data_IF_838295952378
#
_entry.id   IF_838295952378
#
_cell.length_a   1.000
_cell.length_b   1.000
_cell.length_c   1.000
_cell.angle_alpha   90.00
_cell.angle_beta   90.00
_cell.angle_gamma   90.00
#
_symmetry.space_group_name_H-M   'P 1'
#
loop_
_entity.id
_entity.type
_entity.pdbx_description
1 polymer ?
#
# COMPACT_ATOMS: atom_id res chain seq x y z
N UNK A 1 -10.68 18.43 -0.11
CA UNK A 1 -11.24 18.56 -1.86
C UNK A 1 -12.26 19.45 -1.62
N UNK A 2 -12.21 20.61 -1.97
CA UNK A 2 -13.70 21.59 -1.49
C UNK A 2 -14.29 22.13 -3.03
N UNK A 3 -15.37 21.63 -3.17
CA UNK A 3 -15.88 22.37 -4.40
C UNK A 3 -15.75 23.75 -4.52
N UNK A 4 -16.00 24.08 -6.07
CA UNK A 4 -16.21 25.42 -5.82
C UNK A 4 -17.39 26.14 -5.12
N UNK A 5 -17.04 27.25 -4.63
CA UNK A 5 -18.78 28.18 -3.97
C UNK A 5 -19.47 28.40 -4.65
N UNK A 6 -19.58 28.15 -5.93
CA UNK A 6 -20.49 28.12 -7.14
C UNK A 6 -21.48 26.78 -7.32
N UNK A 7 -20.40 25.66 -7.54
CA UNK A 7 -21.23 24.91 -7.42
C UNK A 7 -21.82 24.61 -5.57
N UNK A 8 -21.41 25.10 -4.69
CA UNK A 8 -21.94 25.04 -3.27
C UNK A 8 -23.36 25.75 -3.14
N UNK A 9 -23.29 26.79 -3.85
CA UNK A 9 -24.38 27.21 -3.50
C UNK A 9 -25.59 27.20 -4.23
N UNK A 10 -24.79 26.50 -5.61
CA UNK A 10 -26.09 25.66 -6.54
C UNK A 10 -26.72 24.45 -6.04
N UNK A 11 -25.86 23.67 -4.76
CA UNK A 11 -26.63 22.97 -4.12
C UNK A 11 -27.25 23.05 -3.09
N UNK A 12 -26.88 24.21 -2.83
CA UNK A 12 -28.08 24.75 -1.35
C UNK A 12 -28.89 24.97 -1.58
N UNK A 13 -28.91 25.76 -2.61
CA UNK A 13 -29.98 26.04 -3.76
C UNK A 13 -31.14 25.19 -3.85
N UNK A 14 -30.59 24.11 -4.52
CA UNK A 14 -31.19 22.57 -4.78
C UNK A 14 -31.87 22.17 -3.23
N UNK A 15 -31.14 21.94 -2.50
CA UNK A 15 -31.49 21.33 -1.44
C UNK A 15 -32.44 22.19 -0.49
N UNK A 16 -32.51 23.70 -0.19
CA UNK A 16 -33.50 24.31 -0.11
C UNK A 16 -34.59 24.13 -0.77
N UNK A 17 -34.49 24.14 -1.99
CA UNK A 17 -35.64 24.07 -2.82
C UNK A 17 -36.64 22.92 -2.62
N UNK A 18 -35.94 21.85 -2.67
CA UNK A 18 -36.54 20.44 -2.13
C UNK A 18 -37.41 20.59 -0.39
N UNK A 19 -36.80 20.93 0.21
CA UNK A 19 -37.26 21.34 1.78
C UNK A 19 -38.07 22.11 1.02
N UNK A 20 -38.43 23.67 0.42
CA UNK A 20 -39.65 23.98 0.54
C UNK A 20 -40.83 23.46 -0.18
N UNK A 21 -40.45 22.68 -1.19
CA UNK A 21 -41.84 22.36 -2.08
C UNK A 21 -42.43 20.90 -1.27
N UNK A 22 -41.38 20.17 -0.56
CA UNK A 22 -41.68 19.06 0.14
C UNK A 22 -41.64 18.13 -1.01
N UNK A 23 -40.92 17.72 -2.20
CA UNK A 23 -41.03 17.12 -2.97
C UNK A 23 -39.32 17.01 -3.64
N UNK A 24 -38.98 15.63 -3.33
CA UNK A 24 -37.48 15.19 -4.19
C UNK A 24 -36.97 15.79 -5.96
N UNK A 25 -36.29 15.67 -5.70
CA UNK A 25 -35.29 16.39 -6.74
C UNK A 25 -34.52 15.11 -7.80
N UNK A 26 -34.73 15.51 -9.35
CA UNK A 26 -33.68 14.43 -9.76
C UNK A 26 -32.75 15.95 -10.76
N UNK A 27 -31.51 15.21 -10.58
CA UNK A 27 -30.59 16.42 -10.52
C UNK A 27 -28.91 15.58 -11.76
N UNK A 28 -29.93 16.18 -12.95
CA UNK A 28 -28.38 15.57 -13.93
C UNK A 28 -27.55 16.51 -13.87
N UNK A 29 -26.65 16.09 -13.78
CA UNK A 29 -25.05 16.70 -13.51
C UNK A 29 -24.21 16.50 -14.58
N UNK A 30 -23.50 17.81 -14.70
CA UNK A 30 -22.97 17.67 -15.96
C UNK A 30 -21.35 18.09 -15.31
N UNK A 31 -20.41 17.05 -16.03
CA UNK A 31 -19.02 17.40 -15.83
C UNK A 31 -18.17 16.78 -16.95
N UNK A 32 -16.65 17.71 -17.11
CA UNK A 32 -16.04 17.05 -17.88
C UNK A 32 -15.30 16.01 -17.44
N UNK A 33 -14.87 14.79 -17.60
CA UNK A 33 -14.16 13.18 -16.91
C UNK A 33 -12.51 14.16 -16.54
N UNK A 34 -12.73 13.48 -15.00
CA UNK A 34 -11.75 13.99 -13.94
C UNK A 34 -11.78 15.17 -13.43
N UNK A 35 -13.17 15.88 -13.28
CA UNK A 35 -13.30 16.63 -12.73
C UNK A 35 -13.53 16.18 -11.21
N UNK A 36 -14.05 15.26 -10.84
CA UNK A 36 -14.42 15.28 -9.68
C UNK A 36 -15.92 14.66 -9.18
N UNK A 37 -16.34 15.21 -10.00
CA UNK A 37 -17.95 14.30 -10.34
C UNK A 37 -18.19 13.39 -9.21
N UNK A 38 -17.80 12.18 -9.45
CA UNK A 38 -18.30 11.17 -8.60
C UNK A 38 -17.49 11.32 -7.33
N UNK A 39 -16.36 11.99 -7.06
CA UNK A 39 -15.77 12.08 -5.51
C UNK A 39 -17.41 13.50 -4.66
N UNK A 40 -17.58 14.40 -5.61
CA UNK A 40 -18.74 14.92 -5.36
C UNK A 40 -20.04 14.71 -5.24
N UNK A 41 -20.60 13.78 -6.07
CA UNK A 41 -21.86 12.85 -5.91
C UNK A 41 -21.93 11.92 -4.25
N UNK A 42 -20.50 11.40 -4.57
CA UNK A 42 -20.51 10.16 -3.19
C UNK A 42 -20.68 10.60 -1.76
N UNK A 43 -19.54 12.21 -2.01
CA UNK A 43 -19.13 12.68 -0.47
C UNK A 43 -20.23 14.10 0.04
N UNK A 44 -21.31 14.21 -0.62
CA UNK A 44 -21.99 15.49 -0.84
C UNK A 44 -22.29 15.41 0.98
N UNK A 45 -22.45 14.61 1.49
CA UNK A 45 -22.40 14.91 3.68
C UNK A 45 -21.55 15.18 4.46
N UNK A 46 -19.88 15.76 3.08
CA UNK A 46 -18.77 16.16 3.58
C UNK A 46 -18.97 17.43 3.69
N UNK A 47 -19.40 17.97 2.52
CA UNK A 47 -19.55 19.17 2.02
C UNK A 47 -20.64 19.73 2.52
N UNK A 48 -21.62 19.30 2.71
CA UNK A 48 -22.36 20.07 3.19
C UNK A 48 -23.75 19.34 4.10
N UNK A 49 -23.23 19.37 5.18
CA UNK A 49 -23.15 18.37 6.41
C UNK A 49 -24.43 18.27 6.97
N UNK A 50 -24.56 19.81 7.06
CA UNK A 50 -26.25 20.45 7.84
C UNK A 50 -26.98 20.07 6.90
N UNK A 51 -27.06 19.73 5.47
CA UNK A 51 -28.07 19.64 4.47
C UNK A 51 -28.48 18.30 3.74
N UNK A 52 -27.01 17.63 4.14
CA UNK A 52 -27.56 15.87 3.30
C UNK A 52 -26.62 14.92 4.47
N UNK A 53 -27.54 13.53 4.37
CA UNK A 53 -27.39 12.03 4.61
C UNK A 53 -26.03 11.87 3.54
N UNK A 54 -25.47 10.90 4.36
CA UNK A 54 -24.60 10.03 3.16
C UNK A 54 -25.10 9.48 2.10
N UNK A 55 -24.12 9.52 1.10
CA UNK A 55 -24.99 9.42 -0.03
C UNK A 55 -24.89 7.99 -0.65
N UNK A 56 -26.58 6.99 -0.73
CA UNK A 56 -26.32 5.99 -1.44
C UNK A 56 -26.12 6.09 -2.92
N UNK A 57 -24.97 5.08 -2.66
CA UNK A 57 -24.46 4.61 -3.64
C UNK A 57 -25.48 3.53 -4.56
N UNK A 58 -26.21 3.87 -5.72
CA UNK A 58 -27.58 2.69 -6.10
C UNK A 58 -27.38 1.98 -7.48
N UNK A 59 -27.30 1.20 -7.17
CA UNK A 59 -26.64 -0.19 -8.38
C UNK A 59 -28.02 -1.00 -8.42
N UNK A 60 -28.23 -1.14 -9.62
CA UNK A 60 -29.18 -1.95 -9.75
C UNK A 60 -30.43 -1.39 -11.25
N UNK A 61 -31.76 -1.50 -11.06
CA UNK A 61 -32.41 -1.06 -12.16
C UNK A 61 -33.32 -0.11 -11.58
N UNK A 62 -33.27 1.13 -12.03
CA UNK A 62 -33.91 2.06 -11.62
C UNK A 62 -35.76 2.05 -11.43
N UNK A 63 -36.14 1.62 -10.99
CA UNK A 63 -37.62 2.01 -10.37
C UNK A 63 -38.00 2.53 -9.00
N UNK A 64 -39.32 2.64 -9.04
CA UNK A 64 -40.11 3.46 -7.72
C UNK A 64 -39.93 2.46 -6.43
N UNK A 65 -40.18 1.29 -6.62
CA UNK A 65 -39.82 0.40 -5.64
C UNK A 65 -38.41 0.05 -5.02
N UNK A 66 -37.79 0.00 -6.08
CA UNK A 66 -36.54 -0.28 -5.41
C UNK A 66 -35.85 1.07 -5.02
N UNK A 67 -35.72 2.28 -5.39
CA UNK A 67 -35.13 3.47 -4.67
C UNK A 67 -36.41 3.75 -3.93
N UNK A 68 -37.28 3.47 -3.18
CA UNK A 68 -37.87 3.40 -1.94
C UNK A 68 -37.50 2.48 -0.84
N UNK A 69 -37.49 1.04 -1.22
CA UNK A 69 -36.49 0.53 -0.44
C UNK A 69 -35.22 0.52 0.01
N UNK A 70 -34.34 1.08 -0.99
CA UNK A 70 -32.80 1.43 -0.33
C UNK A 70 -32.92 2.56 0.42
N UNK A 71 -33.69 3.83 -0.01
CA UNK A 71 -33.75 4.82 0.65
C UNK A 71 -34.57 4.39 2.30
N UNK A 72 -35.68 3.85 2.39
CA UNK A 72 -36.50 3.25 4.04
C UNK A 72 -35.15 2.88 4.87
N UNK A 73 -34.39 1.73 4.04
CA UNK A 73 -33.26 1.26 4.74
C UNK A 73 -32.12 2.01 5.39
N UNK A 74 -31.72 3.25 4.34
CA UNK A 74 -31.05 4.25 4.84
C UNK A 74 -31.43 5.37 5.88
N UNK A 75 -32.64 5.70 5.62
CA UNK A 75 -33.31 5.73 6.79
C UNK A 75 -33.37 5.71 7.76
N UNK A 76 -33.66 4.62 8.36
CA UNK A 76 -33.47 3.39 9.17
C UNK A 76 -32.81 3.49 10.53
N UNK A 77 -31.10 3.89 9.76
CA UNK A 77 -30.08 4.37 10.17
C UNK A 77 -29.79 5.09 11.58
N UNK A 78 -30.79 6.72 10.88
CA UNK A 78 -30.60 7.91 12.02
C UNK A 78 -32.00 7.65 12.40
N UNK A 79 -32.16 9.41 12.86
CA UNK A 79 -33.51 9.39 14.07
C UNK A 79 -34.55 9.85 12.74
N UNK A 80 -35.64 9.41 13.68
CA UNK A 80 -37.09 9.84 13.07
C UNK A 80 -36.84 11.34 12.61
N UNK A 81 -36.37 11.95 13.53
CA UNK A 81 -36.76 13.65 12.92
C UNK A 81 -35.91 14.14 12.55
N UNK A 82 -34.79 13.41 11.56
CA UNK A 82 -33.94 13.95 10.98
C UNK A 82 -34.27 14.59 9.38
N UNK A 83 -33.93 15.81 9.66
CA UNK A 83 -34.61 16.52 8.05
C UNK A 83 -34.08 16.72 6.78
N UNK A 84 -32.57 16.36 7.30
CA UNK A 84 -31.69 16.12 6.10
C UNK A 84 -32.06 15.59 4.58
N UNK A 85 -31.70 15.43 3.60
CA UNK A 85 -31.47 15.12 2.67
C UNK A 85 -30.79 13.79 1.83
N UNK A 86 -31.68 12.93 1.47
CA UNK A 86 -30.48 11.63 0.83
C UNK A 86 -30.50 11.71 -0.30
N UNK A 87 -28.96 11.91 -0.51
CA UNK A 87 -28.61 12.15 -1.76
C UNK A 87 -28.30 10.44 -2.44
N UNK A 88 -29.35 10.17 -4.06
CA UNK A 88 -29.02 9.13 -4.42
C UNK A 88 -27.89 9.15 -5.54
N UNK A 89 -26.87 8.44 -5.45
CA UNK A 89 -25.96 8.41 -6.72
C UNK A 89 -25.92 7.48 -7.64
N UNK A 90 -26.75 7.53 -9.05
CA UNK A 90 -26.92 6.97 -9.90
C UNK A 90 -25.49 6.46 -10.50
N UNK A 91 -24.94 6.23 -10.38
CA UNK A 91 -23.15 6.26 -10.81
C UNK A 91 -22.78 5.19 -11.82
N UNK A 92 -22.12 4.97 -12.97
CA UNK A 92 -21.56 4.30 -14.08
C UNK A 92 -22.34 4.08 -15.16
N UNK A 93 -23.33 5.45 -15.21
CA UNK A 93 -24.58 5.17 -16.63
C UNK A 93 -24.18 6.47 -17.44
N UNK A 94 -22.71 7.09 -17.58
CA UNK A 94 -22.30 7.67 -18.09
C UNK A 94 -22.50 7.48 -20.27
N UNK A 95 -23.20 8.54 -20.46
CA UNK A 95 -23.65 8.13 -22.17
C UNK A 95 -24.48 7.48 -21.63
N UNK A 96 -25.32 7.08 -21.16
CA UNK A 96 -26.79 6.27 -20.67
C UNK A 96 -27.92 6.83 -20.16
N UNK A 97 -28.20 7.89 -20.45
CA UNK A 97 -29.34 8.59 -20.16
C UNK A 97 -30.31 7.85 -19.63
N UNK A 98 -31.57 8.59 -18.14
CA UNK A 98 -32.38 7.34 -18.36
C UNK A 98 -33.83 6.99 -19.05
N UNK A 99 -34.03 5.96 -19.57
CA UNK A 99 -35.48 6.05 -21.03
C UNK A 99 -36.79 6.65 -20.35
N UNK A 100 -37.46 7.21 -20.80
CA UNK A 100 -38.85 7.70 -20.16
C UNK A 100 -39.82 7.41 -19.45
N UNK A 101 -39.35 5.67 -19.65
CA UNK A 101 -40.28 4.67 -18.23
C UNK A 101 -39.25 5.26 -16.68
N UNK A 102 -38.03 4.71 -16.83
CA UNK A 102 -37.24 4.85 -15.98
C UNK A 102 -37.26 6.55 -15.53
N UNK A 103 -37.80 7.83 -16.19
CA UNK A 103 -38.17 9.13 -16.10
C UNK A 103 -39.50 9.07 -14.75
N UNK A 104 -40.38 8.63 -15.64
CA UNK A 104 -41.63 8.57 -14.73
C UNK A 104 -41.21 7.81 -13.50
N UNK A 105 -40.63 6.65 -13.51
CA UNK A 105 -40.41 5.84 -12.14
C UNK A 105 -39.51 7.00 -11.32
N UNK A 106 -39.06 7.48 -11.61
CA UNK A 106 -38.16 8.29 -10.52
C UNK A 106 -38.97 9.98 -10.32
N UNK A 107 -39.60 10.27 -11.01
CA UNK A 107 -41.19 10.98 -10.41
C UNK A 107 -41.82 10.73 -9.81
N UNK A 108 -42.17 8.77 -10.04
CA UNK A 108 -43.36 8.61 -8.97
C UNK A 108 -42.48 8.67 -7.89
N UNK A 109 -41.06 7.77 -7.74
CA UNK A 109 -40.88 8.07 -6.32
C UNK A 109 -40.26 9.09 -6.09
N UNK A 110 -39.88 10.09 -6.50
CA UNK A 110 -39.67 11.28 -5.68
C UNK A 110 -40.83 12.37 -5.09
N UNK A 111 -41.91 12.08 -5.41
CA UNK A 111 -43.29 12.51 -5.01
C UNK A 111 -43.54 11.56 -3.46
N UNK A 112 -42.89 10.56 -3.35
CA UNK A 112 -43.50 9.49 -2.16
C UNK A 112 -43.40 10.19 -0.62
N UNK A 113 -44.13 10.53 0.12
CA UNK A 113 -44.03 11.07 1.07
C UNK A 113 -42.97 9.96 2.26
N UNK A 114 -42.78 9.01 2.16
CA UNK A 114 -41.91 8.28 2.59
C UNK A 114 -40.66 8.16 2.08
N UNK A 115 -39.93 8.83 2.35
CA UNK A 115 -38.50 9.14 1.91
C UNK A 115 -38.02 9.73 0.48
N UNK A 116 -38.96 9.04 -0.56
CA UNK A 116 -38.80 10.64 -1.73
C UNK A 116 -39.01 11.31 -2.23
N UNK A 117 -39.82 12.35 -1.43
CA UNK A 117 -39.98 13.69 -0.98
C UNK A 117 -38.63 13.76 -0.43
N UNK A 118 -37.83 13.77 0.22
CA UNK A 118 -36.58 13.63 1.09
C UNK A 118 -34.68 13.23 0.27
N UNK A 119 -35.28 13.00 -0.95
CA UNK A 119 -34.81 12.49 -1.66
C UNK A 119 -34.11 12.77 -3.27
N UNK A 120 -32.62 13.24 -3.15
CA UNK A 120 -31.77 14.45 -4.65
C UNK A 120 -31.53 12.96 -5.01
N UNK A 121 -31.66 12.90 -6.44
CA UNK A 121 -31.09 11.73 -7.27
C UNK A 121 -30.62 12.24 -8.06
N UNK A 122 -29.05 12.01 -7.71
CA UNK A 122 -27.73 12.55 -8.84
C UNK A 122 -27.48 11.62 -9.87
N UNK A 123 -27.74 11.88 -11.36
CA UNK A 123 -26.60 11.11 -12.57
C UNK A 123 -25.88 12.66 -13.09
N UNK A 124 -24.65 11.89 -12.47
CA UNK A 124 -23.52 12.14 -13.02
C UNK A 124 -23.26 11.53 -14.53
N UNK A 125 -23.05 13.14 -15.87
CA UNK A 125 -22.84 12.51 -16.95
C UNK A 125 -21.34 13.54 -17.20
N UNK A 126 -20.71 13.03 -18.74
CA UNK A 126 -19.63 13.64 -18.79
C UNK A 126 -19.45 14.59 -20.33
N UNK A 127 -21.22 14.18 -20.93
CA UNK A 127 -22.01 14.83 -22.09
C UNK A 127 -22.89 15.73 -22.01
N UNK A 128 -22.69 17.07 -22.33
CA UNK A 128 -23.17 17.80 -21.68
C UNK A 128 -24.80 18.10 -22.81
N UNK A 129 -24.63 17.44 -23.79
CA UNK A 129 -25.84 17.52 -24.89
C UNK A 129 -26.88 16.26 -24.02
N UNK A 130 -26.39 15.53 -23.74
CA UNK A 130 -27.04 14.54 -23.19
C UNK A 130 -27.69 14.72 -21.97
N UNK A 131 -26.53 15.72 -20.81
CA UNK A 131 -27.41 16.31 -19.42
C UNK A 131 -28.58 17.38 -19.96
N UNK A 132 -28.43 18.32 -20.88
CA UNK A 132 -29.27 18.92 -21.87
C UNK A 132 -30.38 18.24 -21.45
N UNK A 133 -30.49 17.52 -22.69
CA UNK A 133 -31.25 16.17 -23.45
C UNK A 133 -32.13 15.67 -21.65
N UNK A 134 -31.47 15.09 -21.04
CA UNK A 134 -32.88 15.06 -19.80
C UNK A 134 -32.86 15.69 -18.81
N UNK A 135 -32.24 16.99 -18.53
CA UNK A 135 -32.75 17.99 -18.12
C UNK A 135 -34.24 18.22 -18.45
N UNK A 136 -34.77 18.79 -20.12
CA UNK A 136 -35.59 18.66 -21.24
C UNK A 136 -36.23 18.00 -20.31
N UNK A 137 -36.23 16.33 -21.02
CA UNK A 137 -37.39 15.65 -20.77
C UNK A 137 -37.77 15.19 -19.18
N UNK A 138 -36.56 15.98 -18.39
CA UNK A 138 -37.28 15.72 -16.58
C UNK A 138 -38.37 16.88 -16.70
N UNK A 139 -38.19 18.22 -16.87
CA UNK A 139 -38.65 19.14 -16.88
C UNK A 139 -40.22 19.18 -17.77
N UNK A 140 -40.20 18.37 -18.87
CA UNK A 140 -41.28 18.04 -19.63
C UNK A 140 -42.12 17.14 -18.69
N UNK A 141 -41.89 16.22 -18.19
CA UNK A 141 -42.89 14.92 -17.41
C UNK A 141 -42.86 15.38 -16.04
N UNK A 142 -42.31 16.36 -15.11
CA UNK A 142 -42.04 16.72 -13.59
C UNK A 142 -42.14 18.30 -13.72
N UNK A 143 -42.30 18.89 -14.48
CA UNK A 143 -42.39 20.55 -14.26
C UNK A 143 -41.28 21.05 -14.38
N UNK A 144 -41.68 22.71 -14.07
CA UNK A 144 -39.82 23.02 -14.04
C UNK A 144 -39.34 23.27 -11.93
N UNK A 145 -38.61 22.51 -12.63
CA UNK A 145 -37.19 22.41 -10.67
C UNK A 145 -37.45 23.57 -10.61
N UNK A 146 -36.67 23.70 -9.07
CA UNK A 146 -36.90 24.78 -8.01
C UNK A 146 -35.14 25.30 -8.39
N UNK A 147 -34.23 24.95 -9.37
CA UNK A 147 -33.12 25.11 -10.05
C UNK A 147 -32.97 24.96 -11.62
N UNK A 148 -31.85 25.85 -11.94
CA UNK A 148 -31.43 25.58 -13.82
C UNK A 148 -31.13 23.87 -13.82
N UNK A 149 -31.66 23.92 -14.74
CA UNK A 149 -31.01 22.27 -15.19
C UNK A 149 -30.40 21.90 -16.69
N UNK A 150 -29.18 21.30 -16.73
CA UNK A 150 -28.73 20.01 -15.71
C UNK A 150 -27.71 21.23 -14.88
N UNK A 151 -27.27 20.58 -13.64
CA UNK A 151 -25.84 21.75 -13.34
C UNK A 151 -24.74 21.22 -13.32
N UNK A 152 -24.07 22.48 -14.16
CA UNK A 152 -22.58 21.82 -14.13
C UNK A 152 -21.72 22.48 -13.00
N UNK A 153 -21.08 21.45 -12.94
CA UNK A 153 -19.82 21.17 -12.11
C UNK A 153 -18.57 21.70 -12.37
N UNK A 154 -17.84 22.32 -11.69
CA UNK A 154 -16.53 22.58 -11.71
C UNK A 154 -15.78 22.31 -10.88
N UNK A 155 -14.64 21.40 -11.30
CA UNK A 155 -13.50 20.69 -10.24
C UNK A 155 -12.94 22.02 -9.08
N UNK A 156 -12.11 21.23 -8.22
CA UNK A 156 -11.53 22.18 -7.39
C UNK A 156 -10.24 23.39 -8.37
N UNK A 157 -10.46 24.43 -7.75
CA UNK A 157 -10.13 25.42 -8.12
C UNK A 157 -8.42 24.93 -8.75
N UNK A 158 -7.69 25.40 -9.63
CA UNK A 158 -6.83 24.94 -10.42
C UNK A 158 -5.42 25.35 -9.58
N UNK A 159 -5.35 26.32 -8.63
CA UNK A 159 -4.37 26.84 -7.38
C UNK A 159 -4.33 25.34 -6.37
N UNK A 160 -5.11 25.01 -5.97
CA UNK A 160 -5.50 23.55 -5.21
C UNK A 160 -4.84 22.20 -5.91
N UNK A 161 -4.75 21.85 -6.81
CA UNK A 161 -4.44 20.66 -8.10
C UNK A 161 -3.17 20.36 -7.69
N UNK A 162 -2.14 20.83 -6.83
CA UNK A 162 -0.42 20.34 -6.55
C UNK A 162 -0.72 20.13 -5.30
N UNK A 163 -1.41 20.67 -4.69
CA UNK A 163 -1.96 20.22 -3.07
C UNK A 163 -3.18 19.20 -3.09
N UNK A 164 -3.46 19.15 -3.62
CA UNK A 164 -4.52 17.18 -3.86
C UNK A 164 -3.63 15.95 -4.80
N UNK A 165 -2.55 16.53 -5.40
CA UNK A 165 -2.28 15.27 -5.69
C UNK A 165 -1.05 14.98 -4.47
N UNK A 166 -0.64 16.05 -3.69
CA UNK A 166 0.39 15.70 -2.69
C UNK A 166 -0.30 14.85 -1.60
N UNK A 167 -1.69 15.23 -1.45
CA UNK A 167 -2.24 14.42 -0.43
C UNK A 167 -3.04 13.52 -0.85
N UNK A 168 -3.16 13.23 -2.16
CA UNK A 168 -3.57 12.07 -3.07
C UNK A 168 -2.71 10.94 -2.95
N UNK A 169 -1.42 10.86 -3.81
CA UNK A 169 -0.45 10.08 -3.55
C UNK A 169 0.07 9.70 -2.57
N UNK A 170 0.50 10.97 -1.17
CA UNK A 170 0.46 10.35 0.30
C UNK A 170 -0.62 9.16 0.37
N UNK A 171 -1.31 9.37 0.52
CA UNK A 171 -2.87 8.45 0.72
C UNK A 171 -2.66 7.17 0.07
N UNK A 172 -2.75 7.14 -1.60
CA UNK A 172 -2.46 6.23 -2.15
C UNK A 172 -1.25 5.32 -1.65
N UNK A 173 0.16 5.89 -1.38
CA UNK A 173 1.61 5.51 -1.74
C UNK A 173 1.95 5.11 -0.55
N UNK A 174 1.46 5.55 0.56
CA UNK A 174 1.66 5.63 1.77
C UNK A 174 3.65 6.33 1.85
N UNK A 175 3.68 7.32 0.91
CA UNK A 175 5.02 7.68 0.88
C UNK A 175 5.15 9.45 1.15
N UNK A 176 5.64 9.71 2.10
CA UNK A 176 5.40 11.27 2.60
C UNK A 176 5.96 12.27 2.16
N UNK A 177 7.02 12.39 0.75
CA UNK A 177 7.79 12.96 -0.13
C UNK A 177 7.51 12.27 -1.27
N UNK A 178 7.33 12.63 -2.79
CA UNK A 178 7.46 12.48 -3.88
C UNK A 178 9.05 13.11 -4.55
N UNK A 179 8.69 14.22 -4.04
CA UNK A 179 9.92 15.47 -4.20
C UNK A 179 11.04 14.49 -4.79
N UNK A 180 11.65 13.71 -4.06
CA UNK A 180 12.35 12.59 -3.57
C UNK A 180 12.60 11.89 -4.49
N UNK A 181 11.70 11.10 -5.02
CA UNK A 181 11.92 9.63 -6.22
C UNK A 181 11.49 10.73 -7.71
N UNK A 182 11.57 12.27 -7.80
CA UNK A 182 11.97 13.03 -9.12
C UNK A 182 10.72 12.89 -9.45
N UNK A 183 9.60 13.18 -9.22
CA UNK A 183 8.21 13.71 -9.66
C UNK A 183 7.59 14.50 -8.85
N UNK A 184 8.01 15.68 -8.53
CA UNK A 184 6.98 17.05 -7.77
C UNK A 184 6.19 16.96 -8.39
N UNK A 185 4.98 16.74 -7.55
CA UNK A 185 3.60 17.66 -8.21
C UNK A 185 3.17 19.31 -8.12
N UNK A 186 4.53 19.61 -7.59
CA UNK A 186 4.66 21.41 -7.41
C UNK A 186 5.66 21.76 -8.80
N UNK A 187 6.15 20.68 -9.29
CA UNK A 187 6.93 21.26 -10.55
C UNK A 187 5.98 20.96 -12.17
N UNK A 188 5.36 20.30 -11.49
CA UNK A 188 3.91 20.53 -12.77
C UNK A 188 3.44 21.80 -12.87
N UNK A 189 2.54 22.20 -14.14
CA UNK A 189 1.59 23.46 -14.09
C UNK A 189 0.51 23.16 -13.95
N UNK A 190 -0.65 23.19 -13.36
CA UNK A 190 -2.01 22.85 -13.48
C UNK A 190 -2.50 23.41 -14.93
N UNK A 191 -2.14 24.63 -15.16
CA UNK A 191 -2.88 24.84 -16.29
C UNK A 191 -2.98 24.87 -17.69
N UNK A 192 -1.68 23.83 -17.95
CA UNK A 192 -1.53 22.74 -18.83
C UNK A 192 -2.55 21.37 -19.13
N UNK A 193 -3.55 20.94 -18.04
CA UNK A 193 -4.67 20.21 -18.18
C UNK A 193 -6.18 20.39 -17.74
N UNK A 194 -6.34 19.85 -18.55
CA UNK A 194 -7.96 19.98 -18.48
C UNK A 194 -8.51 19.69 -17.71
N UNK A 195 -8.21 18.41 -16.67
CA UNK A 195 -9.01 18.57 -15.44
C UNK A 195 -7.75 17.65 -14.65
N UNK A 196 -8.50 17.71 -13.55
CA UNK A 196 -7.68 16.96 -11.90
C UNK A 196 -7.27 15.33 -12.13
N UNK A 197 -8.10 15.06 -12.80
CA UNK A 197 -7.95 13.56 -12.93
C UNK A 197 -6.55 13.60 -14.33
N UNK A 198 -6.63 14.52 -15.15
CA UNK A 198 -5.74 14.63 -16.48
C UNK A 198 -4.52 15.09 -15.48
N UNK A 199 -4.38 15.23 -14.47
CA UNK A 199 -3.19 15.94 -14.05
C UNK A 199 -2.81 15.12 -12.96
N UNK A 200 -3.46 14.11 -12.17
CA UNK A 200 -2.99 13.73 -11.60
C UNK A 200 -2.78 12.11 -12.07
N UNK A 201 -3.13 11.80 -13.56
CA UNK A 201 -3.09 11.16 -14.30
C UNK A 201 -1.05 11.39 -15.07
N UNK A 202 -1.02 12.11 -15.51
CA UNK A 202 0.71 12.53 -16.07
C UNK A 202 1.60 12.17 -14.39
N UNK A 203 1.25 12.43 -13.65
CA UNK A 203 2.33 12.92 -12.74
C UNK A 203 2.44 10.85 -12.43
N UNK A 204 1.42 10.00 -12.24
CA UNK A 204 1.61 8.67 -12.41
C UNK A 204 1.82 8.33 -13.30
N UNK A 205 1.62 8.33 -14.67
CA UNK A 205 2.98 7.85 -15.84
C UNK A 205 4.29 8.41 -15.50
N UNK A 206 4.60 9.68 -15.00
CA UNK A 206 5.93 9.58 -14.88
C UNK A 206 6.76 9.29 -13.73
N UNK A 207 6.07 8.69 -12.81
CA UNK A 207 6.42 8.08 -11.86
C UNK A 207 6.66 6.38 -12.53
N UNK A 208 5.69 5.76 -12.94
CA UNK A 208 5.50 4.98 -13.84
C UNK A 208 7.38 4.57 -14.60
N UNK A 209 7.40 5.85 -15.62
CA UNK A 209 8.18 5.58 -16.46
C UNK A 209 9.52 5.81 -15.39
N UNK A 210 10.24 6.51 -14.60
CA UNK A 210 11.01 6.40 -13.92
C UNK A 210 11.23 5.47 -13.25
N UNK A 211 10.50 4.57 -12.55
CA UNK A 211 10.42 3.69 -12.02
C UNK A 211 11.13 2.37 -12.62
N UNK A 212 10.63 2.15 -14.07
CA UNK A 212 10.63 1.56 -15.48
C UNK A 212 12.32 2.24 -15.54
N UNK A 213 12.90 2.90 -15.90
CA UNK A 213 13.96 3.68 -16.39
C UNK A 213 14.93 3.18 -15.29
N UNK A 214 14.95 3.27 -13.89
CA UNK A 214 15.68 2.94 -12.57
C UNK A 214 15.83 1.70 -12.82
N UNK A 215 14.84 0.91 -13.31
CA UNK A 215 15.20 -0.66 -13.31
C UNK A 215 15.89 -1.08 -14.37
N UNK A 216 15.95 -0.33 -15.58
CA UNK A 216 16.38 -0.99 -16.80
C UNK A 216 17.90 -0.16 -17.12
N UNK A 217 18.55 0.86 -15.98
CA UNK A 217 20.11 0.95 -15.82
C UNK A 217 20.96 -0.03 -15.17
N UNK A 218 20.14 -1.02 -14.49
CA UNK A 218 20.82 -2.01 -13.87
C UNK A 218 21.23 -2.88 -14.97
N UNK A 219 22.64 -3.71 -14.91
CA UNK A 219 22.52 -4.47 -15.91
C UNK A 219 22.21 -6.34 -15.29
N UNK A 220 22.60 -5.91 -14.02
CA UNK A 220 21.73 -7.21 -13.02
C UNK A 220 20.78 -6.49 -12.01
N UNK A 221 19.60 -6.91 -11.59
CA UNK A 221 18.82 -6.15 -10.77
C UNK A 221 19.59 -7.05 -9.54
N UNK A 222 19.23 -6.20 -8.38
CA UNK A 222 19.59 -6.40 -7.14
C UNK A 222 18.53 -6.60 -5.86
N UNK A 223 18.67 -7.33 -5.47
CA UNK A 223 17.71 -7.56 -4.39
C UNK A 223 18.16 -7.39 -2.68
N UNK A 224 17.97 -7.46 -1.74
CA UNK A 224 18.46 -7.04 -0.39
C UNK A 224 17.63 -7.66 0.65
N UNK A 225 17.83 -8.45 1.00
CA UNK A 225 17.27 -9.37 2.45
C UNK A 225 17.97 -9.40 3.38
N UNK A 226 17.46 -8.85 4.51
CA UNK A 226 18.22 -8.70 5.89
C UNK A 226 17.37 -9.72 7.02
N UNK A 227 18.45 -10.62 7.41
CA UNK A 227 18.11 -11.88 7.86
C UNK A 227 18.73 -11.50 9.49
N UNK A 228 17.61 -11.80 10.44
CA UNK A 228 17.37 -11.39 11.89
C UNK A 228 17.31 -13.16 12.48
N UNK A 229 18.61 -13.41 12.98
CA UNK A 229 19.04 -14.99 13.42
C UNK A 229 19.30 -14.69 15.10
N UNK A 230 17.93 -15.19 16.03
CA UNK A 230 18.13 -14.77 17.67
C UNK A 230 16.94 -16.03 17.74
N UNK A 231 17.43 -15.67 19.16
CA UNK A 231 16.30 -16.66 19.82
C UNK A 231 14.94 -16.30 19.89
N UNK A 232 14.03 -15.55 19.14
CA UNK A 232 12.85 -15.29 18.70
C UNK A 232 12.30 -16.12 17.97
N UNK A 233 10.86 -16.49 18.98
CA UNK A 233 10.04 -17.69 18.30
C UNK A 233 9.30 -16.72 17.27
N UNK A 234 8.54 -15.56 17.66
CA UNK A 234 8.17 -14.44 17.28
C UNK A 234 8.61 -13.53 16.40
N UNK A 235 8.47 -13.10 14.94
CA UNK A 235 8.63 -11.93 14.24
C UNK A 235 7.98 -11.00 13.74
N UNK A 236 7.22 -10.99 14.98
CA UNK A 236 5.57 -9.91 14.75
C UNK A 236 6.19 -8.68 14.95
N UNK A 237 7.02 -8.05 15.29
CA UNK A 237 7.88 -6.88 15.40
C UNK A 237 8.24 -6.34 14.35
N UNK A 238 8.80 -6.81 13.03
CA UNK A 238 8.95 -7.23 11.70
C UNK A 238 7.57 -6.27 10.63
N UNK A 239 6.29 -6.58 10.90
CA UNK A 239 5.60 -6.28 10.72
C UNK A 239 5.22 -4.62 10.58
N UNK A 240 5.67 -4.13 11.95
CA UNK A 240 5.51 -2.76 12.19
C UNK A 240 6.63 -2.24 11.30
N UNK A 241 7.60 -2.54 10.79
CA UNK A 241 8.84 -2.21 10.10
C UNK A 241 8.72 -2.63 8.70
N UNK A 242 7.52 -3.40 8.52
CA UNK A 242 7.44 -3.38 6.65
C UNK A 242 5.99 -3.35 6.29
N UNK A 243 5.90 -3.14 4.94
CA UNK A 243 4.71 -2.19 4.62
C UNK A 243 3.92 -3.50 4.18
N UNK A 244 2.68 -3.93 4.57
CA UNK A 244 1.80 -4.60 4.08
C UNK A 244 1.03 -4.49 2.76
N UNK A 245 1.23 -4.23 2.21
CA UNK A 245 0.48 -3.21 1.38
C UNK A 245 1.72 -2.82 -0.01
N UNK A 246 2.64 -3.05 -0.20
CA UNK A 246 4.34 -3.37 -0.30
C UNK A 246 4.82 -4.65 -0.95
N UNK A 247 3.67 -5.89 -0.39
CA UNK A 247 4.32 -7.20 -0.43
C UNK A 247 5.59 -7.38 0.34
N UNK A 248 5.39 -6.75 1.44
CA UNK A 248 6.61 -6.80 2.49
C UNK A 248 7.68 -6.37 2.58
N UNK A 249 8.07 -5.50 1.65
CA UNK A 249 9.13 -4.07 1.45
C UNK A 249 9.06 -3.63 2.86
N UNK A 250 10.51 -3.27 3.24
CA UNK A 250 10.71 -2.24 4.20
C UNK A 250 10.06 -0.76 4.55
N UNK A 251 9.36 -0.22 5.39
CA UNK A 251 8.68 0.87 5.40
C UNK A 251 9.59 2.06 5.82
N UNK A 252 10.12 2.57 4.84
CA UNK A 252 10.96 3.79 5.25
C UNK A 252 10.58 4.77 6.39
N UNK A 253 9.16 5.27 6.50
CA UNK A 253 8.88 5.98 7.37
C UNK A 253 8.46 5.62 8.97
N UNK A 254 8.46 4.26 8.94
CA UNK A 254 7.81 3.43 10.16
C UNK A 254 9.74 3.12 10.85
N UNK A 255 10.62 2.92 9.84
CA UNK A 255 12.26 2.49 10.59
C UNK A 255 13.04 3.88 10.79
N UNK A 256 12.34 5.21 10.36
CA UNK A 256 12.64 6.47 10.75
C UNK A 256 12.15 6.94 11.98
N UNK A 257 10.58 6.41 11.95
CA UNK A 257 10.26 7.07 13.30
C UNK A 257 10.49 6.07 14.65
N UNK A 258 10.91 4.96 14.28
CA UNK A 258 11.32 3.51 15.13
C UNK A 258 12.61 4.14 16.19
N UNK A 259 13.49 5.20 15.01
CA UNK A 259 14.74 5.11 15.43
C UNK A 259 15.39 6.99 15.51
N UNK A 260 14.45 7.63 16.03
CA UNK A 260 14.73 9.13 15.78
C UNK A 260 16.01 9.62 16.10
N UNK A 261 16.72 8.86 16.96
CA UNK A 261 17.76 9.92 17.57
C UNK A 261 19.04 8.82 17.38
N UNK A 262 18.96 7.71 16.17
CA UNK A 262 20.23 7.06 16.19
C UNK A 262 20.48 8.53 14.54
N UNK A 263 21.93 8.04 14.70
CA UNK A 263 23.08 8.87 13.37
C UNK A 263 22.72 8.46 12.30
N UNK A 264 21.99 7.21 11.83
CA UNK A 264 22.22 6.63 10.52
C UNK A 264 20.37 7.20 10.60
N UNK A 265 19.50 7.24 11.10
CA UNK A 265 18.18 7.93 11.35
C UNK A 265 18.01 9.63 11.03
N UNK A 266 19.29 10.20 11.71
CA UNK A 266 19.30 11.52 11.13
C UNK A 266 19.65 11.43 9.84
N UNK A 267 20.72 10.82 9.57
CA UNK A 267 20.87 10.74 8.41
C UNK A 267 20.21 10.74 7.00
N UNK A 268 19.23 9.39 7.46
CA UNK A 268 18.06 9.15 6.42
C UNK A 268 16.75 10.17 7.12
N UNK A 269 16.97 10.64 7.58
CA UNK A 269 15.33 12.01 8.12
C UNK A 269 15.81 12.87 7.04
N UNK A 270 17.05 13.31 6.45
CA UNK A 270 17.54 14.53 5.67
C UNK A 270 17.68 13.57 3.89
N UNK A 271 17.44 13.03 3.89
CA UNK A 271 17.45 12.25 2.41
C UNK A 271 16.15 11.27 2.56
N UNK A 272 15.05 11.29 2.68
CA UNK A 272 13.99 10.82 2.91
C UNK A 272 13.89 10.14 1.68
N UNK A 273 13.69 10.57 0.29
CA UNK A 273 13.37 9.62 -0.70
C UNK A 273 14.42 9.17 -1.41
N UNK A 274 15.49 9.71 -0.99
CA UNK A 274 17.14 8.82 -0.93
C UNK A 274 16.40 7.11 -0.38
N UNK A 275 16.15 7.25 0.95
CA UNK A 275 15.61 6.10 1.69
C UNK A 275 14.62 5.41 0.86
N UNK A 276 13.48 5.67 0.21
CA UNK A 276 12.21 5.36 -0.36
C UNK A 276 12.74 4.43 -1.55
N UNK A 277 13.49 5.62 -2.53
CA UNK A 277 14.56 4.86 -3.80
C UNK A 277 15.27 3.68 -3.69
N UNK A 278 15.91 3.50 -2.52
CA UNK A 278 16.83 2.80 -2.55
C UNK A 278 16.56 1.21 -1.87
N UNK A 279 15.09 1.52 -1.01
CA UNK A 279 14.16 0.36 -0.74
C UNK A 279 13.34 0.09 -2.14
N UNK A 280 13.02 0.89 -2.57
CA UNK A 280 12.44 0.17 -3.59
C UNK A 280 13.50 -0.74 -5.17
N UNK A 281 14.80 0.05 -5.31
CA UNK A 281 15.27 -0.60 -5.92
C UNK A 281 16.11 -1.77 -5.47
N UNK A 282 16.37 -1.92 -4.41
CA UNK A 282 16.90 -3.04 -4.05
C UNK A 282 15.93 -4.10 -3.73
N UNK A 283 14.75 -3.65 -3.68
CA UNK A 283 13.32 -5.10 -3.19
C UNK A 283 13.69 -5.27 -1.65
N UNK A 284 14.23 -3.91 -0.73
CA UNK A 284 14.37 -4.33 0.33
C UNK A 284 13.74 -5.09 1.69
N UNK A 285 13.92 -5.95 1.81
CA UNK A 285 13.03 -6.74 2.65
C UNK A 285 13.46 -7.28 3.74
N UNK A 286 13.05 -7.47 5.51
CA UNK A 286 13.82 -7.70 6.31
C UNK A 286 12.92 -9.60 7.00
N UNK A 287 14.13 -10.23 7.21
CA UNK A 287 12.97 -11.85 7.35
C UNK A 287 13.85 -11.90 9.01
N UNK A 288 13.12 -13.19 9.51
CA UNK A 288 13.16 -13.74 10.74
C UNK A 288 14.04 -14.77 10.23
N UNK A 289 14.89 -15.42 10.60
CA UNK A 289 15.52 -17.03 10.48
C UNK A 289 15.56 -17.50 12.43
N UNK A 290 14.55 -18.14 12.13
CA UNK A 290 13.88 -19.05 13.77
C UNK A 290 15.17 -19.76 13.86
N UNK A 291 15.33 -20.41 15.06
CA UNK A 291 16.60 -21.00 16.11
C UNK A 291 16.57 -22.52 15.23
N UNK A 292 14.60 -23.17 15.34
CA UNK A 292 14.07 -24.23 14.19
C UNK A 292 14.89 -24.74 12.93
N UNK A 293 15.30 -23.22 12.18
CA UNK A 293 16.28 -23.51 10.54
C UNK A 293 17.21 -23.07 11.18
N UNK A 294 18.10 -22.38 11.94
CA UNK A 294 19.76 -21.90 12.24
C UNK A 294 20.07 -23.24 12.97
N UNK A 295 19.22 -23.69 13.60
CA UNK A 295 20.45 -24.86 14.80
C UNK A 295 19.91 -26.13 13.82
N UNK A 296 19.57 -26.38 12.91
CA UNK A 296 19.62 -27.28 11.99
C UNK A 296 20.33 -27.13 10.94
N UNK A 297 21.15 -26.09 10.38
CA UNK A 297 21.75 -25.70 9.60
C UNK A 297 23.15 -25.86 10.22
N UNK A 298 23.67 -25.42 11.48
CA UNK A 298 24.43 -25.10 11.36
C UNK A 298 25.49 -26.41 11.86
N UNK A 299 24.09 -27.73 12.59
CA UNK A 299 24.04 -28.87 13.00
C UNK A 299 24.88 -29.41 12.08
N UNK A 300 24.54 -29.40 10.82
CA UNK A 300 24.77 -29.98 9.59
C UNK A 300 26.09 -29.15 9.09
N UNK A 301 26.05 -27.96 8.54
CA UNK A 301 27.33 -27.62 7.69
C UNK A 301 27.96 -26.54 8.45
N UNK A 302 27.77 -26.32 9.81
CA UNK A 302 28.54 -25.45 10.96
C UNK A 302 30.00 -25.75 10.33
N UNK A 303 30.94 -24.92 11.21
CA UNK A 303 32.21 -25.28 11.67
C UNK A 303 32.36 -26.23 12.63
N UNK A 304 33.47 -27.22 12.90
CA UNK A 304 33.15 -28.45 13.81
C UNK A 304 33.45 -28.38 14.92
N UNK A 305 33.87 -26.83 15.58
CA UNK A 305 33.22 -27.07 16.66
C UNK A 305 31.94 -26.42 17.12
N UNK A 306 31.23 -25.83 16.31
CA UNK A 306 29.69 -25.68 16.72
C UNK A 306 28.96 -27.27 16.42
N UNK A 307 29.47 -28.01 15.14
CA UNK A 307 28.70 -29.49 14.94
C UNK A 307 28.55 -29.74 16.42
N UNK A 308 30.00 -30.35 17.35
CA UNK A 308 30.53 -30.90 18.34
C UNK A 308 29.64 -30.37 19.52
N UNK A 309 29.87 -29.08 19.73
CA UNK A 309 28.90 -28.10 20.52
C UNK A 309 27.46 -28.59 20.66
N UNK A 310 27.01 -28.61 19.85
CA UNK A 310 25.54 -28.72 19.26
C UNK A 310 25.18 -30.51 19.57
N UNK A 311 26.37 -31.11 19.33
CA UNK A 311 25.95 -32.50 19.53
C UNK A 311 25.77 -32.81 21.12
N UNK A 312 26.73 -32.29 21.72
CA UNK A 312 27.16 -32.75 23.64
C UNK A 312 25.49 -32.04 24.24
N UNK A 313 24.74 -31.18 23.28
CA UNK A 313 23.47 -30.61 23.86
C UNK A 313 22.55 -31.65 23.19
N UNK A 314 22.93 -32.51 22.55
CA UNK A 314 21.51 -34.05 22.70
C UNK A 314 21.21 -33.07 20.91
N UNK A 315 21.66 -32.25 20.43
CA UNK A 315 21.33 -31.76 18.76
C UNK A 315 21.48 -32.93 18.16
N UNK A 316 20.68 -33.75 17.61
CA UNK A 316 20.70 -34.81 16.37
C UNK A 316 21.37 -34.18 14.84
N UNK A 317 22.34 -35.06 14.53
CA UNK A 317 22.93 -34.37 13.37
C UNK A 317 21.59 -34.59 12.06
N UNK A 318 20.51 -33.71 11.36
CA UNK A 318 19.50 -33.69 10.58
C UNK A 318 19.87 -34.07 9.03
N UNK A 319 19.43 -34.53 8.35
CA UNK A 319 19.60 -35.46 7.16
C UNK A 319 18.83 -33.81 6.06
N UNK A 320 19.18 -34.18 4.84
CA UNK A 320 19.42 -32.70 3.76
C UNK A 320 17.98 -32.36 3.84
N UNK A 321 17.06 -33.44 3.59
CA UNK A 321 15.61 -33.36 3.72
C UNK A 321 14.81 -32.60 4.91
N UNK A 322 15.74 -32.93 5.72
CA UNK A 322 15.06 -32.29 6.68
C UNK A 322 15.55 -30.44 6.81
N UNK A 323 16.90 -30.24 6.63
CA UNK A 323 17.28 -29.03 6.34
C UNK A 323 16.37 -28.01 5.73
N UNK A 324 16.46 -28.57 4.70
CA UNK A 324 15.57 -28.16 3.48
C UNK A 324 14.31 -27.83 3.70
N UNK A 325 13.39 -28.78 4.49
CA UNK A 325 12.02 -28.51 4.48
C UNK A 325 11.91 -27.41 5.58
N UNK A 326 12.71 -27.18 6.29
CA UNK A 326 12.65 -26.00 7.59
C UNK A 326 13.09 -24.86 6.92
N UNK A 327 13.92 -24.87 5.74
CA UNK A 327 14.18 -23.60 4.94
C UNK A 327 12.87 -23.00 4.55
N UNK A 328 12.40 -24.11 3.73
CA UNK A 328 10.84 -24.04 2.65
C UNK A 328 10.16 -23.34 4.19
N UNK A 329 9.84 -23.59 4.99
CA UNK A 329 8.95 -23.07 6.24
C UNK A 329 8.72 -22.11 6.60
N UNK A 330 9.96 -21.30 6.88
CA UNK A 330 10.82 -20.21 7.19
C UNK A 330 10.10 -19.07 5.74
N UNK A 331 9.55 -17.50 6.43
CA UNK A 331 9.97 -16.72 5.41
C UNK A 331 10.51 -16.70 4.82
N UNK A 332 12.22 -16.57 4.69
CA UNK A 332 13.23 -16.70 3.91
C UNK A 332 12.69 -17.82 2.95
N UNK A 333 12.42 -18.41 2.89
CA UNK A 333 12.57 -19.80 2.25
C UNK A 333 11.18 -19.76 1.11
N UNK A 334 10.12 -19.61 1.84
CA UNK A 334 8.94 -19.15 0.91
C UNK A 334 9.40 -17.74 -0.14
N UNK A 335 10.32 -16.66 0.63
CA UNK A 335 10.62 -15.78 -0.24
C UNK A 335 11.29 -16.32 -1.89
N UNK A 336 12.23 -17.24 -1.46
CA UNK A 336 13.12 -17.53 -2.21
C UNK A 336 12.25 -18.90 -3.48
N UNK A 337 11.12 -19.27 -2.80
CA UNK A 337 10.38 -19.87 -3.42
C UNK A 337 8.95 -18.79 -4.72
N UNK A 338 9.13 -17.62 -4.72
CA UNK A 338 8.38 -16.64 -4.94
C UNK A 338 6.85 -16.76 -4.16
N UNK A 339 6.88 -17.80 -2.87
CA UNK A 339 5.40 -17.32 -2.46
C UNK A 339 4.87 -15.79 -2.06
N UNK A 340 4.16 -15.47 -2.84
CA UNK A 340 3.39 -14.76 -2.46
C UNK A 340 2.28 -14.49 -0.84
N UNK A 341 2.60 -15.32 0.16
CA UNK A 341 2.16 -14.64 1.21
C UNK A 341 2.22 -13.66 2.05
N UNK A 342 1.58 -13.34 2.78
CA UNK A 342 1.90 -12.48 3.76
C UNK A 342 3.35 -13.32 4.74
N UNK A 343 4.60 -11.93 4.39
CA UNK A 343 5.39 -12.44 4.81
C UNK A 343 5.58 -12.28 6.64
N UNK A 344 6.02 -13.44 7.30
CA UNK A 344 5.58 -13.00 9.11
C UNK A 344 4.58 -14.02 9.45
N UNK A 345 3.51 -14.61 9.08
CA UNK A 345 2.62 -15.65 9.16
C UNK A 345 2.97 -17.04 9.92
N UNK A 346 3.84 -16.94 9.94
CA UNK A 346 4.56 -18.41 10.32
C UNK A 346 4.87 -18.32 11.78
N UNK A 347 3.75 -18.68 12.26
CA UNK A 347 3.66 -19.32 14.03
C UNK A 347 4.34 -20.96 13.77
N UNK A 348 5.39 -20.75 14.66
CA UNK A 348 5.85 -22.19 14.59
C UNK A 348 6.88 -21.92 16.29
N UNK A 349 6.53 -22.59 16.89
CA UNK A 349 7.55 -22.85 18.64
C UNK A 349 8.50 -23.81 18.46
N UNK A 350 9.31 -23.15 18.47
CA UNK A 350 10.82 -23.88 18.53
C UNK A 350 10.55 -24.95 18.99
N UNK A 351 11.38 -26.49 19.19
CA UNK A 351 11.40 -27.03 19.59
C UNK A 351 12.14 -26.34 20.92
N UNK A 352 12.23 -26.74 22.58
CA UNK A 352 12.83 -26.57 23.19
C UNK A 352 14.66 -26.98 23.27
N UNK A 353 14.97 -28.05 22.61
CA UNK A 353 15.63 -28.12 22.22
C UNK A 353 16.23 -27.14 21.58
N UNK A 354 15.63 -27.02 20.15
CA UNK A 354 16.28 -25.90 19.13
C UNK A 354 16.99 -24.35 19.97
N UNK A 355 15.91 -24.47 20.88
CA UNK A 355 16.21 -22.81 21.86
C UNK A 355 17.08 -23.21 22.45
N UNK A 356 17.58 -23.78 23.30
CA UNK A 356 18.28 -24.02 24.42
C UNK A 356 19.86 -24.34 23.30
N UNK A 357 19.69 -24.96 22.71
CA UNK A 357 21.00 -24.85 21.15
C UNK A 357 21.36 -23.58 20.68
N UNK A 358 20.37 -22.57 20.57
CA UNK A 358 20.32 -21.79 20.20
C UNK A 358 21.20 -20.98 21.06
N UNK A 359 20.74 -20.32 22.23
CA UNK A 359 21.09 -20.49 23.44
C UNK A 359 22.40 -20.58 23.81
N UNK A 360 23.32 -21.59 23.88
CA UNK A 360 24.33 -21.78 24.11
C UNK A 360 25.56 -21.50 23.09
N UNK A 361 24.84 -21.05 21.73
CA UNK A 361 25.42 -20.68 20.32
C UNK A 361 26.04 -19.29 20.44
N UNK A 362 24.93 -18.51 21.28
CA UNK A 362 24.60 -17.36 21.68
C UNK A 362 25.59 -16.96 22.81
N UNK A 363 25.71 -17.87 24.07
CA UNK A 363 26.59 -17.41 25.24
C UNK A 363 28.14 -17.57 24.57
N UNK A 364 28.91 -18.41 23.57
CA UNK A 364 29.70 -18.39 23.02
C UNK A 364 29.95 -16.88 22.39
N UNK A 365 28.77 -16.07 22.03
CA UNK A 365 29.42 -14.65 21.61
C UNK A 365 29.70 -14.83 20.18
N UNK A 366 28.90 -13.77 19.59
CA UNK A 366 28.53 -13.43 17.96
C UNK A 366 29.76 -12.63 17.80
N UNK A 367 30.14 -12.73 16.88
CA UNK A 367 31.88 -11.59 16.62
C UNK A 367 31.96 -11.95 15.15
N UNK A 368 32.09 -10.89 14.19
CA UNK A 368 32.38 -10.68 13.13
C UNK A 368 33.98 -11.84 12.67
N UNK A 369 34.30 -12.83 13.05
CA UNK A 369 35.36 -13.86 13.12
C UNK A 369 34.34 -14.84 12.63
N UNK A 370 33.64 -14.98 13.91
CA UNK A 370 32.43 -16.34 13.69
C UNK A 370 31.75 -16.53 13.04
N UNK A 371 30.67 -15.05 12.85
CA UNK A 371 29.56 -14.45 12.25
C UNK A 371 30.11 -15.32 10.80
N UNK A 372 31.27 -14.96 10.34
CA UNK A 372 31.17 -15.31 8.55
C UNK A 372 31.14 -17.21 8.92
N UNK A 373 32.12 -17.70 9.67
CA UNK A 373 31.93 -19.22 9.54
C UNK A 373 30.39 -19.62 9.72
N UNK A 374 29.44 -18.66 10.20
CA UNK A 374 27.87 -19.03 10.38
C UNK A 374 27.62 -18.87 8.99
N UNK A 375 27.68 -17.47 8.38
CA UNK A 375 27.02 -17.40 7.03
C UNK A 375 27.88 -18.35 6.01
N UNK A 376 29.08 -19.10 6.09
CA UNK A 376 29.29 -20.30 5.12
C UNK A 376 28.25 -21.10 5.09
N UNK A 377 28.11 -21.19 5.76
CA UNK A 377 27.04 -22.58 6.44
C UNK A 377 25.86 -22.45 6.64
N UNK A 378 25.27 -21.23 6.21
CA UNK A 378 24.17 -21.21 5.45
C UNK A 378 24.14 -20.98 3.95
N UNK A 379 25.46 -20.74 3.56
CA UNK A 379 25.38 -20.43 1.77
C UNK A 379 25.50 -22.20 1.52
N UNK A 380 26.48 -23.07 2.34
CA UNK A 380 26.31 -24.51 2.08
C UNK A 380 24.47 -25.11 1.83
N UNK A 381 23.80 -24.80 2.66
CA UNK A 381 22.10 -24.50 3.03
C UNK A 381 21.29 -24.48 2.07
N UNK A 382 21.68 -22.97 1.84
CA UNK A 382 21.29 -22.75 0.69
C UNK A 382 21.43 -22.99 -0.47
N UNK A 383 22.98 -24.01 -0.89
CA UNK A 383 22.90 -24.67 -2.35
C UNK A 383 22.26 -25.63 -2.18
N UNK A 384 21.76 -26.89 -0.80
CA UNK A 384 21.68 -27.72 -0.62
C UNK A 384 19.88 -27.67 -1.10
N UNK A 385 18.99 -26.54 -0.58
CA UNK A 385 17.65 -25.99 -0.67
C UNK A 385 17.67 -25.66 -1.78
N UNK A 386 18.39 -25.09 -2.84
CA UNK A 386 18.18 -24.79 -4.54
C UNK A 386 18.17 -25.98 -5.15
N UNK A 387 18.92 -27.15 -5.11
CA UNK A 387 19.29 -28.20 -5.71
C UNK A 387 17.93 -29.28 -5.61
N UNK A 388 17.78 -29.20 -3.67
CA UNK A 388 16.51 -29.81 -3.61
C UNK A 388 14.89 -29.33 -3.99
N UNK A 389 14.76 -27.95 -4.60
CA UNK A 389 13.77 -27.03 -4.80
C UNK A 389 13.89 -27.05 -6.51
N UNK A 390 15.22 -27.80 -7.36
CA UNK A 390 15.18 -27.08 -8.54
C UNK A 390 15.27 -26.06 -8.81
N UNK A 391 15.97 -25.02 -7.90
CA UNK A 391 16.19 -23.73 -8.00
C UNK A 391 17.65 -23.25 -8.61
N UNK A 392 17.19 -22.11 -10.00
CA UNK A 392 18.25 -22.16 -11.03
C UNK A 392 19.67 -20.70 -10.26
N UNK A 393 20.48 -20.40 -9.22
CA UNK A 393 21.18 -20.15 -8.87
C UNK A 393 22.12 -20.50 -8.37
N UNK A 394 23.36 -19.77 -7.94
CA UNK A 394 24.52 -20.09 -7.56
C UNK A 394 24.87 -19.21 -6.25
N UNK A 395 25.56 -20.08 -5.44
CA UNK A 395 25.23 -19.31 -3.78
C UNK A 395 26.88 -19.00 -3.64
N UNK A 396 27.41 -18.09 -3.30
CA UNK A 396 28.74 -17.55 -2.56
C UNK A 396 28.56 -16.54 -1.10
N UNK A 397 29.34 -16.85 -0.95
CA UNK A 397 29.65 -16.10 0.70
C UNK A 397 30.87 -15.16 1.05
N UNK A 398 30.78 -14.40 1.45
CA UNK A 398 31.61 -13.27 2.04
C UNK A 398 32.63 -12.88 0.46
N UNK A 399 32.11 -12.68 -0.30
CA UNK A 399 32.88 -12.07 -1.91
C UNK A 399 31.80 -11.30 -2.77
N UNK A 400 32.85 -10.54 -3.00
CA UNK A 400 32.69 -9.16 -3.78
C UNK A 400 31.73 -10.12 -5.15
N UNK A 401 30.34 -9.41 -5.39
CA UNK A 401 29.71 -9.23 -6.73
C UNK A 401 30.76 -9.02 -7.68
N UNK A 402 30.07 -9.93 -9.01
CA UNK A 402 31.26 -9.41 -10.41
C UNK A 402 30.44 -8.65 -10.64
N UNK A 403 29.83 -7.70 -10.29
CA UNK A 403 29.21 -6.35 -11.36
C UNK A 403 29.11 -5.44 -10.32
N UNK A 404 29.45 -5.27 -9.35
CA UNK A 404 29.37 -4.27 -8.03
C UNK A 404 30.27 -4.29 -6.75
N UNK A 405 30.47 -3.44 -6.16
CA UNK A 405 31.45 -3.43 -5.56
C UNK A 405 30.77 -4.44 -4.23
N UNK A 406 29.67 -4.46 -4.12
CA UNK A 406 29.29 -5.26 -2.74
C UNK A 406 29.47 -6.00 -2.15
N UNK A 407 30.11 -6.36 -1.29
CA UNK A 407 30.34 -7.75 -0.55
C UNK A 407 29.48 -8.33 0.75
N UNK A 408 28.55 -8.97 -0.14
CA UNK A 408 27.11 -9.38 1.03
C UNK A 408 27.41 -10.91 1.54
N UNK A 409 26.71 -10.55 2.96
CA UNK A 409 27.03 -12.45 4.24
C UNK A 409 27.15 -13.17 2.93
N UNK A 410 25.86 -13.52 1.83
CA UNK A 410 25.97 -14.71 1.08
C UNK A 410 25.03 -13.56 -0.09
N UNK A 411 25.37 -14.42 -1.30
CA UNK A 411 24.54 -14.15 -2.50
C UNK A 411 24.18 -15.25 -3.20
N UNK A 412 23.12 -14.52 -3.79
CA UNK A 412 22.19 -16.07 -4.57
C UNK A 412 22.22 -15.50 -6.00
N UNK A 413 23.30 -15.99 -6.64
CA UNK A 413 23.25 -15.22 -7.86
C UNK A 413 22.29 -16.40 -9.12
N UNK A 414 21.31 -15.25 -9.72
CA UNK A 414 20.68 -15.96 -10.44
C UNK A 414 20.91 -15.27 -12.25
N UNK A 415 20.69 -15.71 -13.46
CA UNK A 415 21.13 -14.96 -14.35
C UNK A 415 20.90 -13.43 -14.72
N UNK A 416 19.45 -12.60 -14.16
CA UNK A 416 19.37 -11.36 -14.23
C UNK A 416 19.23 -11.19 -13.16
N UNK A 417 19.48 -11.66 -12.24
CA UNK A 417 19.53 -10.54 -10.88
C UNK A 417 20.25 -11.49 -9.27
N UNK A 418 20.03 -10.68 -8.68
CA UNK A 418 21.42 -11.24 -7.36
C UNK A 418 20.51 -11.09 -6.28
N UNK A 419 20.19 -11.93 -5.38
CA UNK A 419 19.99 -11.38 -3.72
C UNK A 419 20.73 -11.44 -2.82
N UNK A 420 21.00 -10.37 -2.43
CA UNK A 420 22.13 -10.44 -1.29
C UNK A 420 21.11 -10.58 0.23
N UNK A 421 22.41 -11.54 1.26
CA UNK A 421 21.62 -11.67 2.14
C UNK A 421 22.47 -11.49 3.25
N UNK A 422 22.23 -10.51 4.41
CA UNK A 422 22.61 -9.81 5.08
C UNK A 422 21.91 -10.42 6.58
N UNK A 423 23.14 -10.88 6.87
CA UNK A 423 22.67 -11.58 8.88
C UNK A 423 23.02 -10.86 9.55
N UNK A 424 22.56 -10.87 10.64
CA UNK A 424 22.19 -10.27 12.19
C UNK A 424 22.13 -12.02 13.03
N UNK A 425 23.19 -12.03 13.79
CA UNK A 425 23.20 -12.65 14.74
C UNK A 425 23.11 -12.26 15.97
N UNK A 426 22.47 -12.39 16.60
CA UNK A 426 21.88 -11.63 18.07
C UNK A 426 21.35 -12.68 19.43
N UNK A 427 21.64 -12.86 20.53
CA UNK A 427 21.84 -13.20 21.75
C UNK A 427 19.86 -12.82 22.05
N UNK A 428 19.38 -13.93 22.99
CA UNK A 428 18.15 -13.42 23.66
C UNK A 428 17.05 -13.33 22.46
N UNK A 429 15.82 -13.03 23.33
CA UNK A 429 14.80 -12.58 22.28
C UNK A 429 14.71 -11.25 21.97
N UNK A 430 15.48 -11.07 20.93
CA UNK A 430 15.74 -9.87 19.79
C UNK A 430 14.67 -9.24 19.68
N UNK A 431 13.65 -9.76 18.99
CA UNK A 431 12.85 -9.47 18.35
C UNK A 431 11.40 -8.73 18.44
N UNK A 432 11.85 -7.93 19.79
CA UNK A 432 10.78 -7.76 20.69
C UNK A 432 10.69 -6.42 20.69
N UNK A 433 9.58 -5.72 21.09
CA UNK A 433 9.41 -3.96 20.96
C UNK A 433 10.16 -3.31 21.74
N UNK A 434 10.94 -3.85 22.66
CA UNK A 434 11.85 -2.69 23.53
C UNK A 434 13.18 -2.62 22.44
N UNK A 435 13.71 -3.68 21.24
CA UNK A 435 14.27 -3.67 20.76
C UNK A 435 14.10 -2.80 19.20
N UNK A 436 13.01 -2.45 18.88
CA UNK A 436 12.42 -1.87 17.30
C UNK A 436 13.28 -1.29 16.72
N UNK A 437 13.88 0.22 18.03
CA UNK A 437 14.80 0.96 17.16
C UNK A 437 16.11 0.25 17.09
N UNK A 438 16.86 -0.91 17.55
CA UNK A 438 17.40 -1.26 17.28
C UNK A 438 17.82 -1.56 15.73
N UNK A 439 16.70 -2.55 15.74
CA UNK A 439 16.01 -3.63 14.04
C UNK A 439 15.78 -2.37 13.40
N UNK A 440 15.20 -1.27 13.43
CA UNK A 440 15.21 -0.01 12.66
C UNK A 440 16.70 0.47 12.01
N UNK A 441 17.34 1.01 13.00
CA UNK A 441 18.95 1.36 13.00
C UNK A 441 19.52 0.14 12.08
N UNK A 442 19.60 -1.01 12.13
CA UNK A 442 20.51 -1.50 11.81
C UNK A 442 19.65 -1.91 10.36
N UNK A 443 18.51 -1.52 9.59
CA UNK A 443 18.12 -2.26 8.67
C UNK A 443 19.03 -0.73 7.76
N UNK A 444 18.23 0.43 8.57
CA UNK A 444 18.99 1.51 7.51
C UNK A 444 20.20 1.53 7.64
N UNK A 445 20.76 0.89 8.25
CA UNK A 445 22.58 0.99 8.18
C UNK A 445 22.98 0.28 6.80
N UNK A 446 22.59 -1.05 6.87
CA UNK A 446 22.60 -1.43 5.30
C UNK A 446 22.14 -0.98 4.18
N UNK A 447 20.79 -0.51 4.28
CA UNK A 447 20.21 0.42 3.03
C UNK A 447 21.55 1.56 2.72
N UNK A 448 22.12 1.85 4.19
CA UNK A 448 23.18 3.39 3.64
C UNK A 448 24.05 2.96 3.55
N UNK A 449 24.65 1.64 3.60
CA UNK A 449 26.21 1.28 2.97
C UNK A 449 25.90 0.67 1.75
N UNK A 450 24.73 -0.05 1.17
CA UNK A 450 24.50 -0.22 -0.30
C UNK A 450 24.54 0.80 -1.28
N UNK A 451 23.45 1.75 -0.62
CA UNK A 451 23.47 2.57 -1.21
C UNK A 451 24.14 3.54 -1.68
N UNK A 452 25.37 3.87 -0.85
CA UNK A 452 27.07 4.43 -1.09
C UNK A 452 27.43 3.54 -1.89
N UNK A 453 27.70 2.38 -1.75
CA UNK A 453 29.04 1.38 -2.44
C UNK A 453 28.32 1.41 -4.36
N UNK A 454 26.80 1.55 -4.08
CA UNK A 454 26.57 1.23 -5.60
C UNK A 454 26.82 3.02 -5.90
N UNK A 455 26.74 4.03 -5.40
CA UNK A 455 27.25 5.07 -5.94
C UNK A 455 25.65 5.95 -6.02
N UNK A 456 24.72 5.61 -5.06
CA UNK A 456 23.34 6.43 -5.43
C UNK A 456 23.38 7.67 -4.39
N UNK A 457 24.68 7.27 -3.19
CA UNK A 457 24.28 8.25 -2.31
C UNK A 457 25.82 9.11 -2.45
N UNK A 458 25.92 10.58 -1.68
CA UNK A 458 27.77 10.89 -1.45
C UNK A 458 28.10 9.99 -0.53
N UNK A 459 29.49 10.21 -0.09
CA UNK A 459 30.43 9.52 0.52
C UNK A 459 29.99 10.25 1.95
#
# INVERSE_FOLDING_TARGET
MTPEVETQNLLEDAARGLMARGEGLFLPIYAPSGTGKTTLANNLDKFLPGLFLPTILFSGSVNADALQRETAHHLSKFAVNDKRIVPINIDHREGSPPSGEELAEIKRFLRHPEGGSKALILWPDTQRELSEAMSRAYSDIAGKPPIDLPVAISGPPRETWQEIAKTTLRLVNSIDSLEDLGVEPSSYDPSGFTSLGGFLREISDDFAKLVTSIRREMRKSLRLAIVFASESSDAGILTHLTSSNQFGLLDGSALLDSSPDSEVGKWWKARRGLLTSTIVRLDARAFSLPPSASVGILRRYGPEEVKENLNSLGVRLPGDSVVTRNIERCDLGKYLLGQSKAILETKGTPTTTSLLAFQYLAESGFTAGRDKALNYALAEALTAFASAQGLSYTTTAEKKLDFCPLIPDNSLNFEKEAICLEYTWRASDFMVAKNRGNIAAYCLRKLRNYSRELGWAPE
#
